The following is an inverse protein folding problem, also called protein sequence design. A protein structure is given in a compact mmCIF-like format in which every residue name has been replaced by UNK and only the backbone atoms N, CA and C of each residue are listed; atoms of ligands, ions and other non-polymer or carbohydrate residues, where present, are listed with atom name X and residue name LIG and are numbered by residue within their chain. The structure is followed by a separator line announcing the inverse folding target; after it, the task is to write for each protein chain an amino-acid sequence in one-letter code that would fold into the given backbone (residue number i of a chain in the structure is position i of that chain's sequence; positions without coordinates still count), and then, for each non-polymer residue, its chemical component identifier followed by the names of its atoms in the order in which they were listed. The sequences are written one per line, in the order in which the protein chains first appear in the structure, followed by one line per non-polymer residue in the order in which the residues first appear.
data_IF_938054988391
#
_entry.id   IF_938054988391
#
_cell.length_a   1.000
_cell.length_b   1.000
_cell.length_c   1.000
_cell.angle_alpha   90.00
_cell.angle_beta   90.00
_cell.angle_gamma   90.00
#
_symmetry.space_group_name_H-M   'P 1'
#
loop_
_entity.id
_entity.type
_entity.pdbx_description
1 polymer ?
#
# COMPACT_ATOMS: atom_id res chain seq x y z
N UNK A 1 -45.65 7.53 29.32
CA UNK A 1 -44.80 8.14 28.02
C UNK A 1 -44.15 9.66 28.43
N UNK A 2 -42.65 9.32 28.58
CA UNK A 2 -41.93 10.50 27.97
C UNK A 2 -40.76 10.11 27.03
N UNK A 3 -40.32 11.04 26.48
CA UNK A 3 -39.35 10.37 25.84
C UNK A 3 -38.13 11.17 26.32
N UNK A 4 -37.50 10.81 26.56
CA UNK A 4 -35.99 11.01 27.27
C UNK A 4 -35.26 10.47 26.08
N UNK A 5 -34.79 10.75 25.24
CA UNK A 5 -33.44 10.35 24.29
C UNK A 5 -32.45 11.11 24.67
N UNK A 6 -31.23 10.60 25.68
CA UNK A 6 -30.31 11.24 26.10
C UNK A 6 -29.44 10.32 24.56
N UNK A 7 -28.68 11.67 23.91
CA UNK A 7 -28.12 11.25 23.29
C UNK A 7 -26.39 11.85 23.74
N UNK A 8 -26.01 10.99 23.80
CA UNK A 8 -24.24 11.19 24.08
C UNK A 8 -23.81 11.29 22.95
N UNK A 9 -22.59 11.80 22.07
CA UNK A 9 -22.27 11.60 21.33
C UNK A 9 -20.86 10.81 21.54
N UNK A 10 -20.64 9.44 20.66
CA UNK A 10 -19.25 9.10 20.17
C UNK A 10 -18.14 9.42 20.86
N UNK A 11 -17.66 8.83 21.68
CA UNK A 11 -16.27 8.72 22.58
C UNK A 11 -15.96 7.06 21.72
N UNK A 12 -15.52 7.39 20.89
CA UNK A 12 -14.43 6.40 19.89
C UNK A 12 -13.44 7.21 18.98
N UNK A 13 -12.96 8.31 19.77
CA UNK A 13 -11.90 9.00 18.95
C UNK A 13 -10.38 7.52 19.48
N UNK A 14 -10.38 6.95 18.96
CA UNK A 14 -8.99 5.90 18.99
C UNK A 14 -8.16 6.90 18.83
N UNK A 15 -7.01 6.99 19.78
CA UNK A 15 -5.68 7.88 19.57
C UNK A 15 -4.90 7.18 17.79
N UNK A 16 -5.08 7.90 17.00
CA UNK A 16 -4.87 7.49 15.42
C UNK A 16 -3.53 7.47 15.01
N UNK A 17 -3.16 8.25 16.22
CA UNK A 17 -1.32 8.57 15.11
C UNK A 17 -0.67 7.47 15.01
N UNK A 18 -0.58 6.76 16.17
CA UNK A 18 0.33 5.78 17.16
C UNK A 18 0.27 4.30 16.51
N UNK A 19 -1.09 4.04 16.28
CA UNK A 19 -1.53 2.92 14.98
C UNK A 19 -1.02 3.04 13.55
N UNK A 20 -1.27 4.03 12.82
CA UNK A 20 -1.23 4.66 11.57
C UNK A 20 0.22 4.95 11.27
N UNK A 21 1.25 5.42 12.17
CA UNK A 21 2.76 5.73 12.22
C UNK A 21 3.16 4.28 11.68
N UNK A 22 2.82 3.08 13.01
CA UNK A 22 3.56 1.42 12.70
C UNK A 22 2.91 0.81 11.76
N UNK A 23 1.40 1.65 11.34
CA UNK A 23 1.12 0.82 9.99
C UNK A 23 2.10 1.06 8.44
N UNK A 24 2.21 2.32 8.83
CA UNK A 24 2.76 2.86 7.35
C UNK A 24 4.33 2.24 6.92
N UNK A 25 4.74 2.32 8.93
CA UNK A 25 6.33 1.57 8.76
C UNK A 25 6.36 0.24 8.57
N UNK A 26 5.43 -0.38 8.48
CA UNK A 26 5.07 -1.73 8.41
C UNK A 26 5.05 -1.74 6.70
N UNK A 27 3.98 -1.46 6.10
CA UNK A 27 3.83 -1.08 4.82
C UNK A 27 5.15 -0.65 4.00
N UNK A 28 5.74 0.57 4.24
CA UNK A 28 6.78 0.50 3.37
C UNK A 28 7.92 -0.06 3.66
N UNK A 29 8.22 -1.42 4.79
CA UNK A 29 9.01 -1.98 5.16
C UNK A 29 8.89 -3.04 3.84
N UNK A 30 7.37 -3.63 4.16
CA UNK A 30 7.00 -4.51 3.22
C UNK A 30 6.88 -4.44 1.59
N UNK A 31 6.78 -3.19 1.11
CA UNK A 31 7.24 -3.04 -0.43
C UNK A 31 8.50 -2.66 -0.27
N UNK A 32 9.56 -2.24 0.19
CA UNK A 32 10.83 -1.72 0.18
C UNK A 32 11.85 -3.71 -0.15
N UNK A 33 11.10 -4.60 1.05
CA UNK A 33 11.45 -6.32 1.15
C UNK A 33 11.36 -6.70 -0.52
N UNK A 34 10.13 -6.24 -1.02
CA UNK A 34 8.84 -7.05 -2.23
C UNK A 34 10.39 -6.22 -3.46
N UNK A 35 10.70 -5.19 -3.30
CA UNK A 35 10.97 -4.82 -4.46
C UNK A 35 12.69 -5.13 -4.30
N UNK A 36 13.44 -5.56 -3.39
CA UNK A 36 14.87 -5.42 -3.89
C UNK A 36 14.69 -7.12 -3.83
N UNK A 37 13.69 -7.98 -3.42
CA UNK A 37 13.63 -9.50 -3.24
C UNK A 37 13.55 -9.39 -5.23
N UNK A 38 12.85 -8.58 -5.56
CA UNK A 38 12.91 -8.63 -7.63
C UNK A 38 11.14 -9.28 -7.46
N UNK A 39 10.76 -9.59 -6.70
CA UNK A 39 8.79 -9.84 -6.60
C UNK A 39 8.43 -9.25 -7.17
N UNK A 40 8.52 -7.62 -6.69
CA UNK A 40 7.45 -7.00 -7.40
C UNK A 40 8.42 -5.38 -8.15
N UNK A 41 7.81 -5.00 -9.10
CA UNK A 41 8.02 -3.31 -9.37
C UNK A 41 6.82 -2.75 -8.87
N UNK A 42 7.32 -1.15 -8.69
CA UNK A 42 6.21 -0.11 -8.42
C UNK A 42 5.99 0.90 -9.40
N UNK A 43 4.85 1.51 -9.55
CA UNK A 43 4.62 2.66 -10.77
C UNK A 43 3.69 3.30 -10.91
N UNK A 44 2.99 3.52 -11.94
CA UNK A 44 1.67 4.39 -11.59
C UNK A 44 0.69 3.28 -12.42
N UNK A 45 -0.53 3.73 -12.31
CA UNK A 45 -1.27 2.94 -12.66
C UNK A 45 -1.35 2.87 -14.68
N UNK A 46 -1.07 1.42 -15.24
CA UNK A 46 -1.03 1.11 -16.76
C UNK A 46 -2.41 1.88 -17.01
N UNK A 47 -2.36 2.06 -18.69
CA UNK A 47 -3.67 2.47 -19.50
C UNK A 47 -4.11 1.04 -19.92
N UNK A 48 -5.71 0.85 -19.98
CA UNK A 48 -6.26 0.14 -20.46
C UNK A 48 -5.48 -0.88 -21.19
N UNK A 49 -5.00 -1.80 -21.03
CA UNK A 49 -4.45 -2.81 -22.48
C UNK A 49 -2.93 -2.66 -22.54
N UNK A 50 -2.22 -1.64 -21.15
CA UNK A 50 -1.38 -1.96 -21.40
C UNK A 50 -0.53 -3.16 -20.03
N UNK A 51 0.86 -3.11 -20.44
CA UNK A 51 1.83 -3.68 -19.07
C UNK A 51 1.88 -2.74 -18.15
N UNK A 52 1.90 -3.38 -17.18
CA UNK A 52 2.77 -2.87 -15.76
C UNK A 52 4.10 -2.02 -16.18
N UNK A 53 4.65 -1.59 -16.28
CA UNK A 53 5.63 -1.14 -15.91
C UNK A 53 6.21 -0.32 -14.86
N UNK A 54 7.04 -0.45 -14.10
CA UNK A 54 7.98 0.39 -12.90
C UNK A 54 8.40 1.49 -12.89
N UNK A 55 8.48 2.35 -12.22
CA UNK A 55 9.66 3.96 -12.47
C UNK A 55 10.53 3.27 -12.73
N UNK A 56 11.10 4.42 -13.38
CA UNK A 56 12.63 4.32 -14.32
C UNK A 56 13.26 4.56 -13.23
N UNK A 57 13.71 4.08 -11.89
CA UNK A 57 14.42 5.20 -10.59
C UNK A 57 14.73 4.01 -9.88
N UNK A 58 15.90 4.34 -8.99
CA UNK A 58 16.26 3.33 -7.86
C UNK A 58 14.93 2.94 -7.00
N UNK A 59 15.09 1.90 -6.09
CA UNK A 59 14.31 1.25 -5.25
C UNK A 59 14.20 3.13 -4.50
N UNK A 60 15.54 3.01 -3.54
CA UNK A 60 15.62 4.53 -2.75
C UNK A 60 14.63 5.50 -2.90
N UNK A 61 14.79 5.79 -4.62
CA UNK A 61 14.09 7.05 -5.63
C UNK A 61 12.79 6.52 -5.64
N UNK A 62 12.36 5.14 -5.45
CA UNK A 62 10.77 5.15 -5.91
C UNK A 62 10.07 5.06 -3.83
N UNK A 63 11.08 4.51 -3.21
CA UNK A 63 10.56 4.69 -1.49
C UNK A 63 10.30 5.96 -0.92
N UNK A 64 11.22 6.56 -1.70
CA UNK A 64 10.93 8.35 -1.56
C UNK A 64 10.02 8.65 -1.91
N UNK A 65 9.09 8.70 -3.39
CA UNK A 65 7.91 8.89 -3.54
C UNK A 65 6.91 8.36 -2.83
N UNK A 66 7.40 7.40 -2.48
CA UNK A 66 5.97 6.10 -1.86
C UNK A 66 5.80 7.21 -0.54
N UNK A 67 6.88 7.46 0.29
CA UNK A 67 6.72 8.16 1.67
C UNK A 67 6.14 9.96 1.37
N UNK A 68 6.56 10.26 0.66
CA UNK A 68 5.84 11.61 -0.06
C UNK A 68 4.43 11.51 -0.42
N UNK A 69 3.90 10.38 -1.15
CA UNK A 69 2.35 10.29 -1.00
C UNK A 69 1.98 9.36 0.06
N UNK A 70 1.96 8.53 0.10
CA UNK A 70 1.32 7.62 1.35
C UNK A 70 1.80 8.44 2.87
N UNK A 71 2.77 8.99 3.10
CA UNK A 71 2.94 9.37 4.30
C UNK A 71 3.03 10.55 4.58
N UNK A 72 3.04 11.45 3.93
CA UNK A 72 3.09 12.49 3.90
C UNK A 72 1.93 13.40 4.05
N UNK A 73 1.27 12.65 3.06
CA UNK A 73 0.09 13.20 2.67
C UNK A 73 -1.03 12.18 2.64
N UNK A 74 -1.14 11.15 4.01
CA UNK A 74 -2.32 10.22 4.29
C UNK A 74 -3.30 11.11 4.20
N UNK A 75 -3.97 11.93 5.54
CA UNK A 75 -4.62 12.72 5.59
C UNK A 75 -5.40 13.46 4.48
N UNK A 76 -4.85 14.00 3.27
CA UNK A 76 -5.35 14.35 1.77
C UNK A 76 -5.48 13.10 0.96
N UNK A 77 -6.22 12.09 0.79
CA UNK A 77 -6.57 11.02 0.37
C UNK A 77 -6.72 11.28 -1.71
N UNK A 78 -7.31 12.28 -1.82
CA UNK A 78 -7.32 12.57 -3.36
C UNK A 78 -5.91 12.80 -3.83
N UNK A 79 -4.79 13.18 -3.04
CA UNK A 79 -3.60 13.11 -3.77
C UNK A 79 -2.60 12.00 -3.81
N UNK A 80 -3.49 11.18 -3.24
CA UNK A 80 -2.53 10.19 -3.29
C UNK A 80 -3.09 8.75 -3.31
N UNK A 81 -4.55 8.68 -3.22
CA UNK A 81 -4.78 7.63 -4.08
C UNK A 81 -5.11 7.10 -5.42
N UNK A 82 -4.98 6.07 -5.80
CA UNK A 82 -4.52 5.28 -6.87
C UNK A 82 -3.71 5.90 -7.57
N UNK A 83 -2.40 6.95 -6.47
CA UNK A 83 -1.22 6.96 -7.74
C UNK A 83 0.25 6.12 -7.50
N UNK A 84 0.00 4.94 -6.39
CA UNK A 84 0.97 4.09 -6.32
C UNK A 84 0.20 2.37 -6.72
N UNK A 85 1.00 2.04 -7.55
CA UNK A 85 0.61 0.34 -7.72
C UNK A 85 1.92 -0.62 -7.66
N UNK A 86 1.56 -1.87 -7.20
CA UNK A 86 2.11 -2.88 -6.93
C UNK A 86 2.14 -3.77 -8.72
N UNK A 87 3.21 -4.13 -9.41
CA UNK A 87 2.54 -5.31 -10.27
C UNK A 87 3.84 -6.46 -9.86
N UNK A 88 3.35 -7.38 -9.59
CA UNK A 88 4.15 -8.66 -10.18
C UNK A 88 5.44 -8.35 -11.00
N UNK A 89 6.46 -9.23 -10.32
CA UNK A 89 7.46 -9.61 -11.21
C UNK A 89 7.47 -10.98 -12.15
N UNK A 90 8.11 -11.54 -13.02
CA UNK A 90 8.13 -13.02 -13.61
C UNK A 90 7.99 -13.56 -12.00
N UNK A 91 9.37 -13.46 -11.84
CA UNK A 91 9.78 -13.93 -10.30
C UNK A 91 8.86 -14.31 -9.55
N UNK A 92 8.26 -12.98 -8.92
CA UNK A 92 7.13 -12.85 -8.13
C UNK A 92 6.12 -13.79 -8.84
N UNK A 93 5.44 -13.44 -9.50
CA UNK A 93 4.44 -14.58 -9.92
C UNK A 93 4.38 -16.05 -9.83
N UNK A 94 5.68 -16.58 -10.16
CA UNK A 94 6.15 -17.92 -9.95
C UNK A 94 6.56 -18.26 -8.25
N UNK A 95 6.54 -17.30 -7.57
CA UNK A 95 6.72 -17.14 -5.80
C UNK A 95 4.85 -17.19 -5.02
N UNK A 96 4.47 -16.28 -6.03
CA UNK A 96 2.77 -16.47 -5.72
C UNK A 96 2.07 -17.64 -5.80
N UNK A 97 2.48 -18.56 -6.82
CA UNK A 97 1.81 -19.65 -7.14
C UNK A 97 2.58 -21.06 -6.47
N UNK A 98 3.42 -20.80 -5.87
CA UNK A 98 4.10 -21.95 -5.01
C UNK A 98 3.54 -21.86 -3.60
N UNK A 99 3.15 -20.23 -3.69
CA UNK A 99 2.82 -20.26 -2.30
C UNK A 99 1.42 -20.35 -2.01
N UNK A 100 0.63 -20.54 -3.58
CA UNK A 100 -0.65 -21.37 -3.67
C UNK A 100 -1.15 -22.67 -3.63
N UNK A 101 -0.15 -23.63 -3.40
CA UNK A 101 -0.23 -24.76 -3.52
C UNK A 101 -0.08 -25.45 -5.03
N UNK A 102 0.21 -24.70 -6.03
CA UNK A 102 0.06 -24.72 -7.33
C UNK A 102 1.60 -25.61 -7.62
N UNK A 103 2.63 -25.81 -7.02
CA UNK A 103 3.30 -26.30 -7.12
C UNK A 103 3.10 -28.08 -7.24
N UNK A 104 3.09 -28.00 -8.42
CA UNK A 104 2.87 -29.53 -8.73
C UNK A 104 4.43 -29.74 -8.79
N UNK A 105 4.56 -30.74 -8.03
CA UNK A 105 5.62 -32.11 -8.33
C UNK A 105 4.52 -33.35 -9.14
#
# INVERSE_FOLDING_TARGET
MPFGRDLAPSMLHRPSGYGEAAQQQFALRTIRSLLEDGLMQIGDLPYPGEKFAGWDVSIDAAMQRVHDLFVRRYDDRASWDLTIWLGLTPAGERQAHKLKGDATD
#
